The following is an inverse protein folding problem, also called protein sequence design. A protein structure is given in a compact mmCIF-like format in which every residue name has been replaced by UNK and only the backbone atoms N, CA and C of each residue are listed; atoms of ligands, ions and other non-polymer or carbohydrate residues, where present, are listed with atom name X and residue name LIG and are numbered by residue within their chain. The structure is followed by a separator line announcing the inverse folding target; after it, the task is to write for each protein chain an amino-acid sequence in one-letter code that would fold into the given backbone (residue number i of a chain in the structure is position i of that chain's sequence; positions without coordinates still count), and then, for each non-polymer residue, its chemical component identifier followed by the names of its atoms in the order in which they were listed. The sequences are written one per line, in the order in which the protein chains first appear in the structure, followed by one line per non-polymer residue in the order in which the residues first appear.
data_IF_093774172578
#
_entry.id   IF_093774172578
#
_cell.length_a   1.000
_cell.length_b   1.000
_cell.length_c   1.000
_cell.angle_alpha   90.00
_cell.angle_beta   90.00
_cell.angle_gamma   90.00
#
_symmetry.space_group_name_H-M   'P 1'
#
loop_
_entity.id
_entity.type
_entity.pdbx_description
1 polymer ?
#
# COMPACT_ATOMS: atom_id res chain seq x y z
N UNK A 1 -26.56 19.28 36.60
CA UNK A 1 -26.08 18.43 36.29
C UNK A 1 -26.77 17.49 35.30
N UNK A 2 -25.27 17.66 33.98
CA UNK A 2 -26.22 17.10 32.49
C UNK A 2 -24.42 15.93 32.48
N UNK A 3 -25.25 14.76 31.87
CA UNK A 3 -24.90 14.08 31.33
C UNK A 3 -23.19 13.53 30.89
N UNK A 4 -23.02 12.31 31.34
CA UNK A 4 -21.88 11.70 30.73
C UNK A 4 -22.48 10.82 29.39
N UNK A 5 -22.45 11.87 28.26
CA UNK A 5 -22.04 11.14 27.09
C UNK A 5 -20.73 10.86 26.12
N UNK A 6 -20.15 9.96 26.67
CA UNK A 6 -19.39 9.67 25.96
C UNK A 6 -19.53 9.84 24.72
N UNK A 7 -18.53 10.06 23.68
CA UNK A 7 -18.99 10.38 22.45
C UNK A 7 -18.80 9.37 21.45
N UNK A 8 -19.63 9.08 20.26
CA UNK A 8 -19.45 7.35 19.83
C UNK A 8 -18.31 7.29 19.15
N UNK A 9 -17.31 7.65 18.65
CA UNK A 9 -16.14 7.36 18.64
C UNK A 9 -14.93 6.67 19.70
N UNK A 10 -15.47 6.76 21.24
CA UNK A 10 -14.77 6.24 22.34
C UNK A 10 -15.42 4.24 22.06
N UNK A 11 -17.51 4.57 22.00
CA UNK A 11 -17.29 3.18 21.56
C UNK A 11 -16.64 2.86 20.30
N UNK A 12 -16.02 3.53 19.16
CA UNK A 12 -15.59 2.82 18.48
C UNK A 12 -14.27 2.19 18.41
N UNK A 13 -13.62 3.00 19.00
CA UNK A 13 -11.91 2.91 19.54
C UNK A 13 -12.37 1.43 20.55
N UNK A 14 -13.33 1.34 21.87
CA UNK A 14 -13.42 0.28 22.50
C UNK A 14 -13.77 -0.82 21.82
N UNK A 15 -14.61 -0.79 20.63
CA UNK A 15 -14.97 -2.01 19.81
C UNK A 15 -13.82 -2.22 18.94
N UNK A 16 -12.90 -1.53 18.56
CA UNK A 16 -11.18 -1.72 17.76
C UNK A 16 -10.45 -2.33 19.02
N UNK A 17 -10.74 -2.11 20.16
CA UNK A 17 -9.77 -2.99 21.03
C UNK A 17 -10.36 -4.29 22.04
N UNK A 18 -11.40 -4.30 21.79
CA UNK A 18 -12.01 -5.89 22.27
C UNK A 18 -11.59 -6.82 21.53
N UNK A 19 -11.09 -7.42 22.39
CA UNK A 19 -9.90 -9.06 21.63
C UNK A 19 -11.43 -9.78 21.46
N UNK A 20 -11.85 -9.50 20.23
CA UNK A 20 -12.31 -10.97 19.81
C UNK A 20 -11.91 -12.07 19.94
N UNK A 21 -12.07 -12.36 21.08
CA UNK A 21 -12.36 -14.14 21.68
C UNK A 21 -13.36 -14.96 20.98
N UNK A 22 -12.96 -14.79 19.62
CA UNK A 22 -13.18 -16.46 19.33
C UNK A 22 -12.12 -17.63 19.30
N UNK A 23 -13.11 -18.11 20.54
CA UNK A 23 -12.65 -19.74 20.56
C UNK A 23 -12.73 -20.43 19.41
N UNK A 24 -12.11 -20.40 18.30
CA UNK A 24 -12.01 -21.46 17.18
C UNK A 24 -11.00 -21.92 17.61
N UNK A 25 -11.04 -22.98 18.66
CA UNK A 25 -10.43 -24.23 18.41
C UNK A 25 -11.21 -25.34 17.02
N UNK A 26 -10.27 -24.73 16.19
CA UNK A 26 -10.47 -25.62 14.61
C UNK A 26 -9.39 -26.63 15.55
N UNK A 27 -9.58 -27.66 15.50
CA UNK A 27 -9.08 -28.64 16.11
C UNK A 27 -7.79 -29.49 14.69
N UNK A 28 -7.78 -28.35 13.73
CA UNK A 28 -6.91 -28.96 12.48
C UNK A 28 -5.22 -29.53 13.06
N UNK A 29 -5.14 -31.02 13.65
CA UNK A 29 -3.89 -31.18 13.78
C UNK A 29 -3.26 -30.99 12.07
N UNK A 30 -1.93 -30.62 12.91
CA UNK A 30 -0.95 -30.36 11.85
C UNK A 30 -0.20 -31.09 10.79
N UNK A 31 -1.68 -31.40 9.75
CA UNK A 31 -0.92 -32.05 8.27
C UNK A 31 0.81 -32.07 8.27
N UNK A 32 1.02 -32.90 8.23
CA UNK A 32 3.02 -32.69 8.38
C UNK A 32 2.84 -32.18 6.93
N UNK A 33 3.63 -31.21 6.85
CA UNK A 33 4.12 -30.72 5.64
C UNK A 33 5.24 -31.31 5.31
N UNK A 34 4.67 -32.20 4.20
CA UNK A 34 6.21 -32.72 3.81
C UNK A 34 6.50 -31.72 2.98
N UNK A 35 7.75 -31.44 3.46
CA UNK A 35 9.17 -30.71 2.76
C UNK A 35 8.87 -31.40 1.56
N UNK A 36 8.77 -30.88 0.23
CA UNK A 36 8.62 -31.34 -0.62
C UNK A 36 10.27 -30.83 -1.37
N UNK A 37 10.84 -31.92 -1.79
CA UNK A 37 11.94 -31.73 -1.88
C UNK A 37 12.46 -30.92 -3.06
N UNK A 38 12.68 -29.40 -2.73
CA UNK A 38 12.74 -28.84 -4.00
C UNK A 38 13.99 -29.44 -5.20
N UNK A 39 13.57 -29.51 -6.17
CA UNK A 39 14.45 -30.40 -7.53
C UNK A 39 14.55 -29.67 -8.27
N UNK A 40 15.94 -29.20 -8.24
CA UNK A 40 16.44 -28.43 -9.47
C UNK A 40 16.55 -29.36 -10.76
N UNK A 41 15.86 -29.53 -11.86
CA UNK A 41 16.19 -30.23 -12.91
C UNK A 41 17.21 -29.62 -14.00
N UNK A 42 17.78 -31.02 -14.35
CA UNK A 42 19.23 -29.34 -15.30
C UNK A 42 19.39 -30.72 -16.23
N UNK A 43 18.68 -30.33 -17.73
CA UNK A 43 19.06 -31.00 -18.91
C UNK A 43 20.14 -30.97 -19.57
N UNK A 44 20.58 -31.59 -20.13
CA UNK A 44 21.76 -31.23 -20.91
C UNK A 44 22.55 -32.34 -21.84
N UNK A 45 23.06 -31.85 -22.65
CA UNK A 45 23.90 -32.93 -23.51
C UNK A 45 25.63 -33.09 -23.47
N UNK A 46 26.24 -34.45 -24.14
CA UNK A 46 27.63 -34.19 -24.43
C UNK A 46 27.91 -33.15 -25.48
N UNK A 47 29.14 -32.50 -25.40
CA UNK A 47 29.20 -31.84 -26.81
C UNK A 47 29.16 -30.43 -26.31
N UNK A 48 28.27 -30.13 -25.47
CA UNK A 48 28.13 -28.62 -25.39
C UNK A 48 28.51 -27.81 -24.74
N UNK A 49 28.98 -26.45 -25.23
CA UNK A 49 30.06 -25.45 -24.10
C UNK A 49 29.05 -24.89 -22.60
N UNK A 50 28.09 -24.87 -23.52
CA UNK A 50 27.24 -23.77 -22.32
C UNK A 50 26.69 -24.92 -21.05
N UNK A 51 26.31 -26.15 -21.37
CA UNK A 51 26.05 -27.10 -20.55
C UNK A 51 27.33 -27.57 -19.49
N UNK A 52 28.91 -27.80 -19.83
CA UNK A 52 29.63 -27.52 -19.15
C UNK A 52 30.15 -26.55 -18.09
N UNK A 53 29.69 -25.36 -18.43
CA UNK A 53 29.81 -23.97 -17.70
C UNK A 53 28.39 -24.18 -16.95
N UNK A 54 27.71 -24.30 -17.22
CA UNK A 54 26.00 -24.90 -16.24
C UNK A 54 26.71 -25.90 -15.05
N UNK A 55 27.30 -26.80 -15.50
CA UNK A 55 27.81 -28.29 -14.73
C UNK A 55 28.54 -27.53 -13.97
N UNK A 56 29.40 -26.62 -14.16
CA UNK A 56 30.16 -26.04 -13.02
C UNK A 56 30.00 -25.14 -11.96
N UNK A 57 29.24 -24.09 -11.98
CA UNK A 57 28.33 -23.47 -11.70
C UNK A 57 27.39 -24.46 -11.00
N UNK A 58 26.66 -25.33 -11.11
CA UNK A 58 25.91 -26.15 -10.42
C UNK A 58 27.08 -26.92 -8.96
N UNK A 59 27.79 -27.74 -9.59
CA UNK A 59 28.62 -27.96 -8.54
C UNK A 59 28.87 -26.94 -7.55
N UNK A 60 28.87 -25.65 -7.78
CA UNK A 60 28.99 -24.62 -6.67
C UNK A 60 28.17 -24.56 -5.47
N UNK A 61 26.91 -24.28 -6.45
CA UNK A 61 25.50 -24.29 -6.33
C UNK A 61 25.01 -25.28 -4.76
N UNK A 62 25.64 -26.51 -5.50
CA UNK A 62 25.18 -27.72 -4.21
C UNK A 62 26.23 -27.64 -2.62
N UNK A 63 27.35 -27.16 -3.39
CA UNK A 63 28.01 -27.06 -2.30
C UNK A 63 27.35 -25.58 -0.98
N UNK A 64 26.93 -24.57 -1.67
CA UNK A 64 26.41 -23.57 -0.88
C UNK A 64 24.80 -23.93 -0.48
N UNK A 65 24.18 -24.61 -1.16
CA UNK A 65 22.97 -24.87 -0.95
C UNK A 65 22.54 -26.20 -0.66
N UNK A 66 23.36 -27.50 0.66
CA UNK A 66 23.27 -28.77 0.78
C UNK A 66 21.47 -29.40 0.64
N UNK A 67 20.72 -28.18 0.68
CA UNK A 67 19.07 -28.97 0.91
C UNK A 67 18.53 -28.67 -0.32
N UNK A 68 19.16 -28.38 -1.12
CA UNK A 68 18.59 -28.42 -3.05
C UNK A 68 19.44 -29.62 -3.48
N UNK A 69 18.12 -30.20 -4.00
CA UNK A 69 18.67 -31.72 -4.91
C UNK A 69 18.58 -31.10 -6.58
N UNK A 70 19.83 -31.42 -7.30
CA UNK A 70 19.90 -31.13 -8.41
C UNK A 70 19.66 -32.51 -9.22
N UNK A 71 18.30 -32.58 -9.98
CA UNK A 71 18.60 -33.66 -11.04
C UNK A 71 19.15 -33.49 -12.45
N UNK A 72 20.24 -34.05 -12.84
CA UNK A 72 21.26 -34.09 -13.80
C UNK A 72 20.81 -35.03 -14.74
N UNK A 73 19.65 -34.56 -15.85
CA UNK A 73 19.67 -35.70 -16.78
C UNK A 73 19.81 -35.50 -18.51
N UNK A 74 20.49 -36.46 -19.29
CA UNK A 74 21.28 -36.50 -20.49
C UNK A 74 19.67 -36.94 -20.89
N UNK A 75 19.76 -35.54 -22.52
CA UNK A 75 18.87 -35.72 -23.34
C UNK A 75 18.77 -36.11 -24.52
N UNK A 76 20.23 -36.76 -25.27
CA UNK A 76 20.36 -37.11 -26.33
C UNK A 76 20.79 -38.96 -25.87
N UNK A 77 21.64 -39.22 -25.21
CA UNK A 77 22.02 -40.49 -25.55
C UNK A 77 20.92 -41.23 -24.36
N UNK A 78 20.50 -40.35 -23.31
CA UNK A 78 19.39 -41.09 -22.73
C UNK A 78 17.55 -41.31 -22.95
N UNK A 79 17.32 -42.18 -23.91
CA UNK A 79 16.15 -42.31 -24.27
C UNK A 79 15.12 -41.76 -23.19
N UNK A 80 14.71 -42.31 -22.23
CA UNK A 80 14.64 -41.97 -20.88
C UNK A 80 14.23 -40.77 -20.13
N UNK A 81 15.67 -40.13 -20.08
CA UNK A 81 16.03 -38.82 -20.02
C UNK A 81 14.99 -37.51 -21.05
N UNK A 82 15.30 -38.05 -22.11
CA UNK A 82 15.15 -37.14 -23.30
C UNK A 82 13.09 -37.35 -23.20
N UNK A 83 12.44 -38.22 -22.70
CA UNK A 83 10.89 -38.84 -22.65
C UNK A 83 10.61 -37.44 -21.33
N UNK A 84 11.59 -37.67 -20.52
CA UNK A 84 11.22 -36.95 -19.06
C UNK A 84 11.42 -35.23 -19.64
N UNK A 85 12.30 -34.81 -20.29
CA UNK A 85 12.28 -33.76 -21.00
C UNK A 85 11.27 -32.94 -21.65
N UNK A 86 10.78 -34.01 -23.15
CA UNK A 86 9.82 -33.04 -23.73
C UNK A 86 8.61 -33.29 -22.88
N UNK A 87 8.37 -34.46 -21.45
CA UNK A 87 6.72 -34.28 -21.08
C UNK A 87 7.35 -33.02 -19.84
N UNK A 88 7.92 -32.31 -19.46
CA UNK A 88 7.92 -31.84 -18.72
C UNK A 88 7.90 -30.27 -18.91
N UNK A 89 8.27 -29.75 -20.71
CA UNK A 89 8.02 -29.08 -21.23
C UNK A 89 7.27 -28.83 -21.82
N UNK A 90 6.12 -30.10 -21.93
CA UNK A 90 5.43 -29.74 -22.50
C UNK A 90 4.30 -29.46 -21.30
N UNK A 91 4.19 -29.72 -20.85
CA UNK A 91 3.41 -29.61 -19.53
C UNK A 91 3.49 -27.90 -18.98
N UNK A 92 4.16 -27.86 -19.74
CA UNK A 92 4.48 -26.02 -19.17
C UNK A 92 4.00 -25.48 -20.64
N UNK A 93 3.72 -25.73 -21.32
CA UNK A 93 3.48 -25.30 -22.45
C UNK A 93 4.99 -24.61 -23.23
N UNK A 94 6.11 -25.13 -23.13
CA UNK A 94 6.73 -24.54 -23.69
C UNK A 94 7.71 -25.77 -24.48
N UNK A 95 8.32 -25.58 -25.70
CA UNK A 95 8.77 -26.15 -26.95
C UNK A 95 10.21 -26.80 -26.24
N UNK A 96 10.66 -27.95 -26.17
CA UNK A 96 11.79 -28.31 -25.83
C UNK A 96 12.85 -28.65 -27.52
N UNK A 97 13.46 -27.14 -26.65
CA UNK A 97 14.28 -26.75 -28.51
C UNK A 97 15.70 -26.46 -28.07
N UNK A 98 16.00 -26.54 -26.89
CA UNK A 98 17.41 -26.06 -26.88
C UNK A 98 17.96 -27.11 -25.33
N UNK A 99 19.47 -26.92 -24.93
CA UNK A 99 19.98 -27.37 -23.89
C UNK A 99 21.42 -26.55 -23.65
N UNK A 100 21.79 -26.32 -22.08
CA UNK A 100 21.21 -26.50 -21.24
C UNK A 100 19.80 -26.10 -20.78
N UNK A 101 18.88 -26.59 -19.99
CA UNK A 101 17.87 -26.29 -20.01
C UNK A 101 17.48 -26.62 -18.06
N UNK A 102 16.86 -25.51 -17.66
CA UNK A 102 16.71 -26.05 -16.10
C UNK A 102 15.19 -25.60 -15.77
N UNK A 103 14.56 -26.18 -15.34
CA UNK A 103 12.98 -26.45 -14.38
C UNK A 103 13.36 -26.60 -12.82
N UNK A 104 12.34 -25.63 -12.10
CA UNK A 104 12.52 -25.51 -10.72
C UNK A 104 10.78 -25.07 -10.63
N UNK A 105 9.69 -26.08 -10.29
CA UNK A 105 8.64 -25.91 -9.87
C UNK A 105 8.11 -25.72 -11.59
N UNK A 106 7.24 -24.40 -11.47
CA UNK A 106 6.58 -23.79 -12.86
C UNK A 106 7.55 -22.66 -13.55
N UNK A 107 9.15 -23.11 -13.44
CA UNK A 107 9.20 -22.16 -13.89
C UNK A 107 10.75 -22.77 -15.25
N UNK A 108 11.01 -22.15 -16.05
CA UNK A 108 11.83 -23.04 -16.87
C UNK A 108 12.77 -21.74 -17.87
N UNK A 109 13.81 -22.53 -17.55
CA UNK A 109 15.14 -21.31 -18.27
C UNK A 109 15.71 -22.00 -19.19
N UNK A 110 16.01 -21.42 -20.47
CA UNK A 110 16.69 -21.97 -21.75
C UNK A 110 18.00 -21.39 -21.42
N UNK A 111 18.81 -22.03 -22.04
CA UNK A 111 20.91 -21.60 -22.09
C UNK A 111 21.11 -21.87 -20.86
N UNK A 112 22.36 -20.88 -20.56
CA UNK A 112 23.48 -20.72 -19.88
C UNK A 112 24.04 -19.61 -19.88
N UNK A 113 23.78 -18.66 -18.83
CA UNK A 113 24.39 -17.19 -19.11
C UNK A 113 24.43 -16.53 -17.78
N UNK A 114 25.26 -15.57 -17.28
CA UNK A 114 25.09 -14.71 -16.06
C UNK A 114 23.74 -14.48 -15.61
N UNK A 115 22.81 -13.56 -15.78
CA UNK A 115 21.87 -13.71 -15.40
C UNK A 115 20.33 -14.23 -15.19
N UNK A 116 20.97 -15.65 -16.03
CA UNK A 116 19.93 -17.00 -16.13
C UNK A 116 19.96 -17.30 -14.28
N UNK A 117 21.71 -17.52 -14.13
CA UNK A 117 22.26 -18.49 -12.78
C UNK A 117 21.69 -17.55 -11.47
N UNK A 118 21.82 -15.81 -11.88
CA UNK A 118 21.07 -14.76 -11.23
C UNK A 118 19.98 -15.08 -10.75
N UNK A 119 18.92 -15.85 -11.65
CA UNK A 119 17.73 -15.77 -11.99
C UNK A 119 17.12 -16.99 -11.00
N UNK A 120 17.82 -18.10 -11.46
CA UNK A 120 17.84 -19.73 -10.20
C UNK A 120 18.30 -19.22 -9.30
N UNK A 121 19.15 -18.75 -8.35
CA UNK A 121 19.57 -18.53 -7.39
C UNK A 121 18.83 -17.30 -6.71
N UNK A 122 18.42 -16.28 -7.14
CA UNK A 122 16.97 -15.56 -6.82
C UNK A 122 15.66 -16.72 -6.15
N UNK A 123 15.76 -17.52 -7.40
CA UNK A 123 14.20 -18.08 -6.65
C UNK A 123 14.39 -19.47 -6.24
N UNK A 124 15.69 -19.65 -5.89
CA UNK A 124 15.99 -20.53 -4.87
C UNK A 124 16.34 -20.41 -2.98
N UNK A 125 16.78 -18.73 -3.27
CA UNK A 125 16.33 -17.56 -2.23
C UNK A 125 14.33 -17.52 -2.18
N UNK A 126 14.03 -17.63 -3.05
CA UNK A 126 12.44 -17.37 -3.08
C UNK A 126 12.21 -18.46 -2.10
N UNK A 127 12.41 -19.92 -2.89
CA UNK A 127 11.73 -21.42 -2.42
C UNK A 127 12.38 -21.57 -0.69
N UNK A 128 13.12 -20.95 -0.35
CA UNK A 128 13.35 -21.21 0.56
C UNK A 128 12.75 -20.72 1.56
N UNK A 129 11.81 -19.39 1.31
CA UNK A 129 11.03 -19.29 1.35
C UNK A 129 9.86 -19.13 1.21
N UNK A 130 9.55 -20.55 2.01
CA UNK A 130 7.76 -21.52 1.39
C UNK A 130 6.37 -20.31 1.24
N UNK A 131 5.83 -20.84 0.20
CA UNK A 131 4.88 -19.21 0.15
C UNK A 131 4.09 -18.88 1.52
N UNK A 132 4.20 -19.73 2.37
CA UNK A 132 3.54 -19.14 3.43
C UNK A 132 4.35 -17.80 4.23
N UNK A 133 5.18 -17.32 4.01
CA UNK A 133 5.94 -16.24 4.45
C UNK A 133 5.48 -14.92 3.31
N UNK A 134 5.17 -14.62 2.53
CA UNK A 134 4.96 -13.73 1.44
C UNK A 134 3.51 -12.85 1.85
N UNK A 135 2.59 -13.49 2.75
CA UNK A 135 0.85 -12.86 2.98
C UNK A 135 1.18 -13.46 4.00
N UNK A 136 1.92 -13.75 5.49
CA UNK A 136 1.60 -13.56 6.73
C UNK A 136 1.61 -11.91 7.08
N UNK A 137 0.63 -11.40 7.40
CA UNK A 137 0.10 -10.43 8.29
C UNK A 137 0.42 -10.38 9.62
N UNK A 138 2.12 -10.43 10.30
CA UNK A 138 1.86 -10.11 11.64
C UNK A 138 1.67 -8.82 12.04
N UNK A 139 1.03 -9.21 13.33
CA UNK A 139 0.01 -8.65 13.52
C UNK A 139 0.61 -7.91 15.02
N UNK A 140 1.92 -8.10 15.68
CA UNK A 140 2.56 -8.55 16.80
C UNK A 140 2.22 -9.04 18.01
N UNK A 141 1.79 -8.24 19.18
CA UNK A 141 1.19 -8.83 19.93
C UNK A 141 -0.39 -9.64 20.09
N UNK A 142 -1.04 -9.00 18.46
CA UNK A 142 -1.96 -10.09 18.70
C UNK A 142 -1.75 -11.08 17.50
N UNK A 143 -0.49 -11.65 16.82
CA UNK A 143 -0.31 -12.90 16.63
C UNK A 143 -0.16 -12.84 14.93
N UNK A 144 0.10 -13.42 14.07
CA UNK A 144 0.49 -13.65 12.73
C UNK A 144 -0.65 -14.34 12.15
N UNK A 145 -1.28 -13.54 11.35
CA UNK A 145 -2.51 -14.09 10.10
C UNK A 145 -1.86 -14.23 8.83
N UNK A 146 -2.18 -15.12 8.66
CA UNK A 146 -2.17 -15.46 6.88
C UNK A 146 -3.29 -15.41 6.15
N UNK A 147 -2.69 -13.96 5.38
CA UNK A 147 -3.76 -13.86 4.43
C UNK A 147 -4.31 -14.58 3.34
N UNK A 148 -3.06 -15.75 2.87
CA UNK A 148 -3.27 -16.18 1.71
C UNK A 148 -4.27 -17.22 1.97
N UNK A 149 -4.64 -17.67 2.93
CA UNK A 149 -5.58 -18.57 4.06
C UNK A 149 -6.84 -18.17 4.08
N UNK A 150 -6.53 -16.53 3.95
CA UNK A 150 -8.25 -15.57 4.46
C UNK A 150 -9.27 -15.54 3.00
N UNK A 151 -10.59 -15.28 3.14
CA UNK A 151 -11.57 -15.45 2.22
C UNK A 151 -10.77 -14.01 1.18
N UNK A 152 -10.79 -13.49 -0.14
CA UNK A 152 -9.98 -12.36 -0.45
C UNK A 152 -10.77 -11.16 -0.10
N UNK A 153 -12.30 -11.44 0.30
CA UNK A 153 -12.99 -10.42 0.79
C UNK A 153 -12.14 -9.51 2.22
N UNK A 154 -12.12 -10.51 2.67
CA UNK A 154 -11.26 -10.07 4.61
C UNK A 154 -10.21 -9.29 3.92
N UNK A 155 -8.93 -9.69 2.73
CA UNK A 155 -8.02 -9.34 2.86
C UNK A 155 -8.12 -8.23 2.18
N UNK A 156 -9.46 -7.28 1.41
CA UNK A 156 -9.46 -6.77 0.88
C UNK A 156 -9.81 -5.54 1.81
N UNK A 157 -10.69 -5.80 2.86
CA UNK A 157 -11.23 -5.10 3.97
C UNK A 157 -9.88 -4.85 4.82
N UNK A 158 -9.16 -5.24 4.79
CA UNK A 158 -7.98 -4.88 5.93
C UNK A 158 -7.19 -3.71 5.21
N UNK A 159 -7.00 -3.91 4.01
CA UNK A 159 -5.81 -3.47 3.59
C UNK A 159 -6.53 -2.32 3.06
N UNK A 160 -7.72 -2.07 2.51
CA UNK A 160 -8.38 -1.02 2.48
C UNK A 160 -8.67 0.02 3.57
N UNK A 161 -9.26 -0.42 4.13
CA UNK A 161 -9.00 0.22 6.24
C UNK A 161 -8.22 0.80 6.27
N UNK A 162 -6.78 -0.05 6.23
CA UNK A 162 -5.54 0.74 6.70
C UNK A 162 -5.35 1.62 5.71
N UNK A 163 -5.59 1.70 4.47
CA UNK A 163 -5.32 2.32 3.60
C UNK A 163 -6.04 3.84 3.11
N UNK A 164 -7.57 3.83 3.80
CA UNK A 164 -8.22 5.10 4.11
C UNK A 164 -7.98 5.78 5.07
N UNK A 165 -7.20 5.77 5.86
CA UNK A 165 -6.85 6.00 7.46
C UNK A 165 -5.58 7.18 6.87
N UNK A 166 -5.45 8.04 5.41
CA UNK A 166 -4.80 8.00 5.21
C UNK A 166 -4.67 9.95 5.12
N UNK A 167 -3.30 10.73 6.52
CA UNK A 167 -3.00 11.84 7.00
C UNK A 167 -3.36 13.00 5.86
N UNK A 168 -3.45 12.51 4.25
CA UNK A 168 -3.31 13.64 3.59
C UNK A 168 -4.58 13.91 2.81
N UNK A 169 -5.42 12.53 2.54
CA UNK A 169 -6.72 13.14 2.70
C UNK A 169 -7.99 13.47 3.39
N UNK A 170 -7.36 13.24 4.59
CA UNK A 170 -8.07 14.12 5.50
C UNK A 170 -7.91 15.32 6.08
N UNK A 171 -6.69 15.55 5.89
CA UNK A 171 -7.09 17.13 6.08
C UNK A 171 -6.73 18.24 4.87
N UNK A 172 -7.22 17.69 3.39
CA UNK A 172 -7.63 18.30 2.56
C UNK A 172 -9.34 18.30 2.65
N UNK A 173 -9.89 17.38 2.54
CA UNK A 173 -11.17 17.50 3.13
C UNK A 173 -11.54 18.26 4.15
N UNK A 174 -11.02 18.13 5.37
CA UNK A 174 -11.05 19.51 6.34
C UNK A 174 -11.79 20.46 5.92
N UNK A 175 -10.18 20.79 5.06
CA UNK A 175 -9.99 22.27 4.52
C UNK A 175 -11.00 22.68 3.82
N UNK A 176 -10.98 21.68 2.52
CA UNK A 176 -12.70 21.71 1.64
C UNK A 176 -13.49 22.48 2.72
N UNK A 177 -14.26 21.03 3.58
CA UNK A 177 -15.62 21.47 4.07
C UNK A 177 -15.30 22.43 4.79
N UNK A 178 -14.34 23.34 5.49
CA UNK A 178 -14.09 24.48 6.52
C UNK A 178 -14.27 25.70 5.22
N UNK A 179 -14.08 25.39 4.27
CA UNK A 179 -14.14 26.64 3.11
C UNK A 179 -16.04 26.71 2.52
N UNK A 180 -16.72 25.46 2.50
CA UNK A 180 -18.17 25.06 1.69
C UNK A 180 -19.03 25.09 2.88
N UNK A 181 -18.94 25.01 4.49
CA UNK A 181 -19.72 24.00 5.47
C UNK A 181 -20.08 26.36 5.70
N UNK A 182 -19.20 27.07 5.79
CA UNK A 182 -20.04 28.26 5.38
C UNK A 182 -21.45 28.26 4.92
N UNK A 183 -21.59 27.80 3.80
CA UNK A 183 -22.46 27.95 2.23
C UNK A 183 -23.92 28.15 2.64
N UNK A 184 -24.13 27.25 4.06
CA UNK A 184 -25.28 26.70 4.63
C UNK A 184 -26.60 25.62 3.67
N UNK A 185 -25.86 25.54 2.60
CA UNK A 185 -26.73 24.68 1.99
C UNK A 185 -26.47 23.45 2.00
N UNK A 186 -26.51 22.48 2.07
CA UNK A 186 -26.85 21.05 2.42
C UNK A 186 -26.33 20.57 0.60
N UNK A 187 -27.31 20.60 0.20
CA UNK A 187 -27.18 20.42 -1.35
C UNK A 187 -25.86 20.97 -2.22
N UNK A 188 -25.17 22.12 -1.76
CA UNK A 188 -24.29 22.14 -2.45
C UNK A 188 -22.67 21.95 -1.51
N UNK A 189 -22.66 21.38 -0.27
CA UNK A 189 -22.02 20.59 0.52
C UNK A 189 -22.23 19.15 -0.18
N UNK A 190 -22.76 18.78 -0.38
CA UNK A 190 -23.23 17.39 -0.95
C UNK A 190 -22.38 17.17 -2.15
N UNK A 191 -22.99 18.03 -2.95
CA UNK A 191 -22.35 18.04 -4.25
C UNK A 191 -21.04 18.49 -4.42
N UNK A 192 -20.01 19.53 -3.84
CA UNK A 192 -19.27 19.62 -4.16
C UNK A 192 -18.21 18.26 -3.16
N UNK A 193 -18.32 17.75 -2.01
CA UNK A 193 -17.71 17.04 -1.28
C UNK A 193 -17.86 15.83 -2.45
N UNK A 194 -19.12 15.24 -2.66
CA UNK A 194 -19.66 14.13 -3.72
C UNK A 194 -18.57 14.01 -5.01
N UNK A 195 -18.54 15.18 -5.55
CA UNK A 195 -17.65 15.44 -6.54
C UNK A 195 -16.03 15.19 -6.12
N UNK A 196 -15.77 15.93 -5.00
CA UNK A 196 -14.24 15.09 -4.57
C UNK A 196 -14.28 13.68 -4.21
N UNK A 197 -15.09 13.38 -3.92
CA UNK A 197 -15.11 11.99 -2.97
C UNK A 197 -15.11 10.72 -4.41
N UNK A 198 -16.06 11.23 -5.57
CA UNK A 198 -15.85 10.62 -6.56
C UNK A 198 -14.72 10.52 -7.68
N UNK A 199 -14.33 11.83 -7.71
CA UNK A 199 -13.33 12.05 -8.25
C UNK A 199 -11.74 11.54 -7.98
N UNK A 200 -12.03 11.75 -6.85
CA UNK A 200 -10.88 10.21 -5.77
C UNK A 200 -10.67 8.79 -5.88
N UNK A 201 -12.17 8.49 -6.13
CA UNK A 201 -12.01 6.94 -6.54
C UNK A 201 -12.18 6.61 -7.70
N UNK A 202 -12.42 7.78 -8.94
CA UNK A 202 -12.28 7.24 -10.27
C UNK A 202 -10.58 7.25 -10.56
N UNK A 203 -9.51 8.10 -9.90
CA UNK A 203 -8.48 8.48 -10.40
C UNK A 203 -7.46 6.92 -9.30
N UNK A 204 -7.81 6.84 -8.00
CA UNK A 204 -7.49 5.73 -7.39
C UNK A 204 -7.82 4.44 -8.11
N UNK A 205 -9.36 4.34 -8.28
CA UNK A 205 -9.17 3.03 -9.10
C UNK A 205 -8.87 2.90 -10.51
N UNK A 206 -8.68 3.83 -10.91
CA UNK A 206 -7.74 3.73 -12.45
C UNK A 206 -6.24 3.38 -12.09
N UNK A 207 -5.58 4.11 -11.19
CA UNK A 207 -4.24 3.51 -10.35
C UNK A 207 -4.74 2.40 -10.18
N UNK A 208 -4.93 1.63 -9.39
CA UNK A 208 -5.28 0.15 -8.82
C UNK A 208 -5.43 -0.91 -9.97
N UNK A 209 -6.83 -0.47 -11.16
CA UNK A 209 -7.03 -1.12 -12.41
C UNK A 209 -5.73 -0.89 -13.48
N UNK A 210 -4.58 -0.02 -13.16
CA UNK A 210 -3.90 0.26 -14.01
C UNK A 210 -2.33 -0.22 -13.44
N UNK A 211 -2.49 -0.84 -12.49
CA UNK A 211 -1.15 -0.66 -11.36
C UNK A 211 -0.14 -1.70 -12.33
N UNK A 212 -0.12 -3.01 -12.94
CA UNK A 212 0.34 -3.72 -13.64
C UNK A 212 1.26 -3.22 -14.59
N UNK A 213 0.13 -2.53 -15.48
CA UNK A 213 1.08 -1.29 -16.31
C UNK A 213 2.14 -0.31 -16.08
N UNK A 214 1.47 0.38 -14.79
CA UNK A 214 2.07 1.03 -14.39
C UNK A 214 3.46 0.65 -13.77
N UNK A 215 3.45 -0.52 -12.96
CA UNK A 215 4.34 -1.47 -12.65
C UNK A 215 5.87 -1.53 -13.36
N UNK A 216 5.32 -2.06 -14.67
CA UNK A 216 5.72 -1.85 -15.53
C UNK A 216 6.88 -0.96 -16.61
N UNK A 217 6.11 -0.22 -16.08
CA UNK A 217 6.48 1.14 -16.93
C UNK A 217 7.62 1.72 -15.66
N UNK A 218 7.20 1.11 -14.32
CA UNK A 218 8.06 2.31 -13.03
C UNK A 218 9.47 1.07 -13.03
N UNK A 219 9.32 -0.17 -12.98
CA UNK A 219 10.30 -1.06 -13.28
C UNK A 219 11.93 -0.12 -14.15
N UNK A 220 11.66 0.70 -15.05
CA UNK A 220 12.59 1.49 -15.98
C UNK A 220 12.72 2.83 -15.00
N UNK A 221 12.07 3.45 -14.22
CA UNK A 221 12.43 4.89 -13.93
C UNK A 221 12.65 4.53 -12.01
N UNK A 222 13.50 3.71 -11.91
CA UNK A 222 14.59 3.96 -10.63
C UNK A 222 14.71 4.98 -9.54
N UNK A 223 14.43 6.18 -10.20
CA UNK A 223 13.83 7.26 -9.53
C UNK A 223 13.22 7.43 -8.68
N UNK A 224 11.49 7.17 -9.37
CA UNK A 224 10.47 7.45 -8.87
C UNK A 224 10.10 7.06 -7.26
N UNK A 225 10.74 5.80 -6.77
CA UNK A 225 10.71 6.09 -5.27
C UNK A 225 11.83 7.20 -4.80
N UNK A 226 12.79 7.42 -4.98
CA UNK A 226 13.52 8.60 -4.83
C UNK A 226 13.01 10.18 -4.47
N UNK A 227 12.10 10.20 -5.84
CA UNK A 227 11.53 11.39 -6.18
C UNK A 227 9.94 11.48 -4.98
N UNK A 228 9.31 10.39 -4.88
CA UNK A 228 8.40 10.16 -3.86
C UNK A 228 8.45 10.46 -2.23
N UNK A 229 10.07 9.44 -1.97
CA UNK A 229 10.28 9.84 -0.55
C UNK A 229 10.73 11.30 -0.44
N UNK A 230 11.40 11.94 -1.62
CA UNK A 230 11.74 13.59 -1.33
C UNK A 230 10.49 14.05 -1.15
N UNK A 231 9.52 13.67 -1.90
CA UNK A 231 8.42 14.61 -1.81
C UNK A 231 7.50 14.35 -0.39
N UNK A 232 7.52 13.25 -0.02
CA UNK A 232 6.90 12.91 1.31
C UNK A 232 7.64 13.79 2.65
N UNK A 233 9.31 13.63 2.43
CA UNK A 233 10.25 14.71 3.44
C UNK A 233 10.17 15.49 3.05
N UNK A 234 10.17 16.44 1.98
CA UNK A 234 9.80 17.81 2.12
C UNK A 234 8.73 18.48 2.88
N UNK A 235 7.03 17.75 2.12
CA UNK A 235 5.90 17.55 3.03
C UNK A 235 5.79 17.76 4.57
N UNK A 236 6.18 16.66 4.66
CA UNK A 236 6.73 16.56 6.05
C UNK A 236 7.39 17.19 6.77
N UNK A 237 8.26 17.98 6.41
CA UNK A 237 9.21 18.85 7.28
C UNK A 237 8.71 19.78 7.11
N UNK A 238 8.22 20.59 6.17
CA UNK A 238 7.30 22.37 5.90
C UNK A 238 6.36 21.84 7.41
N UNK A 239 5.50 20.68 7.29
CA UNK A 239 4.09 20.39 8.30
C UNK A 239 4.32 20.49 9.23
N UNK A 240 5.56 19.55 10.13
CA UNK A 240 6.20 19.67 11.09
C UNK A 240 6.77 20.79 11.82
N UNK A 241 7.56 21.65 10.56
CA UNK A 241 7.87 23.38 11.31
C UNK A 241 6.57 24.11 11.12
N UNK A 242 5.63 24.17 10.17
CA UNK A 242 4.23 24.78 10.91
C UNK A 242 3.93 24.75 11.83
N UNK A 243 3.89 23.51 13.13
CA UNK A 243 3.98 23.45 14.23
C UNK A 243 4.48 24.41 15.05
N UNK A 244 5.40 24.17 15.31
CA UNK A 244 7.00 25.09 16.03
C UNK A 244 6.52 27.03 16.10
N UNK A 245 6.65 26.73 14.17
CA UNK A 245 6.92 27.80 13.95
C UNK A 245 5.58 28.26 12.62
N UNK A 246 4.67 28.29 13.06
CA UNK A 246 3.41 28.99 12.23
C UNK A 246 3.53 30.09 11.90
N UNK A 247 3.62 30.01 10.31
CA UNK A 247 3.51 30.68 9.03
C UNK A 247 4.74 31.58 9.19
N UNK A 248 6.30 31.25 9.32
CA UNK A 248 7.12 31.48 9.65
C UNK A 248 7.98 30.68 8.39
N UNK A 249 8.05 31.73 7.54
CA UNK A 249 9.13 31.06 6.16
C UNK A 249 7.76 30.55 5.15
N UNK A 250 8.15 28.88 4.43
CA UNK A 250 7.90 28.47 3.43
C UNK A 250 6.37 27.49 4.43
N UNK A 251 5.92 28.11 4.25
CA UNK A 251 4.17 27.12 4.75
C UNK A 251 3.25 26.76 3.94
N UNK A 252 2.70 25.69 4.17
CA UNK A 252 1.45 25.35 3.04
C UNK A 252 0.04 25.52 4.27
N UNK A 253 0.17 26.77 4.98
CA UNK A 253 -0.75 27.21 5.51
C UNK A 253 -1.43 28.81 4.61
N UNK A 254 -2.92 29.08 4.35
CA UNK A 254 -3.14 30.38 3.79
C UNK A 254 -2.42 31.39 4.21
N UNK A 255 -1.49 32.25 3.83
CA UNK A 255 -1.36 33.31 4.62
C UNK A 255 -2.07 34.44 4.65
N UNK A 256 -1.92 35.37 6.13
CA UNK A 256 -2.85 36.38 6.18
C UNK A 256 -3.27 37.34 5.55
N UNK A 257 -2.52 37.61 4.43
CA UNK A 257 -2.53 38.47 3.72
C UNK A 257 -3.85 38.30 2.59
N UNK A 258 -3.97 36.81 2.49
CA UNK A 258 -4.70 36.65 1.57
C UNK A 258 -6.16 35.82 2.25
N UNK A 259 -6.40 35.50 3.67
CA UNK A 259 -7.04 35.80 3.87
C UNK A 259 -8.75 36.34 3.71
N UNK A 260 -8.52 38.25 3.94
CA UNK A 260 -9.63 39.15 3.69
C UNK A 260 -9.70 39.13 2.18
N UNK A 261 -9.02 38.52 1.15
CA UNK A 261 -9.45 38.08 -0.08
C UNK A 261 -10.39 36.84 -0.63
N UNK A 262 -10.04 35.79 0.07
CA UNK A 262 -10.55 34.28 0.25
C UNK A 262 -11.68 34.28 0.88
N UNK A 263 -11.93 34.95 1.96
CA UNK A 263 -13.16 35.24 3.08
C UNK A 263 -14.35 36.24 2.43
N UNK A 264 -13.96 37.21 1.50
CA UNK A 264 -14.83 38.33 0.87
C UNK A 264 -14.96 37.41 -0.33
N UNK A 265 -13.95 36.55 -1.38
CA UNK A 265 -14.40 35.94 -2.34
C UNK A 265 -15.51 34.74 -2.00
N UNK A 266 -15.08 34.12 -1.15
CA UNK A 266 -16.18 32.93 -0.22
C UNK A 266 -17.18 33.63 -0.34
N UNK A 267 -17.57 34.75 0.19
CA UNK A 267 -18.85 35.75 0.37
C UNK A 267 -19.29 36.09 -0.76
N UNK A 268 -18.87 36.30 -1.86
CA UNK A 268 -19.17 36.46 -3.30
C UNK A 268 -19.12 35.54 -3.73
N UNK A 269 -18.88 34.40 -3.89
CA UNK A 269 -18.70 32.68 -4.09
C UNK A 269 -19.89 32.41 -3.99
N UNK A 270 -21.26 33.16 -1.98
CA UNK A 270 -21.95 32.38 -1.63
C UNK A 270 -23.39 32.62 -2.49
N UNK A 271 -22.85 34.11 -3.27
CA UNK A 271 -24.33 34.85 -3.92
C UNK A 271 -23.72 34.32 -5.73
N UNK A 272 -23.08 34.17 -6.04
CA UNK A 272 -22.60 34.67 -7.70
C UNK A 272 -22.13 33.62 -8.11
N UNK A 273 -21.90 32.53 -8.19
CA UNK A 273 -21.05 31.17 -8.72
C UNK A 273 -21.90 30.19 -9.23
N UNK A 274 -22.21 29.78 -10.59
CA UNK A 274 -22.97 28.64 -10.70
C UNK A 274 -22.36 27.65 -10.37
N UNK A 275 -23.49 26.60 -10.06
CA UNK A 275 -23.08 25.14 -9.42
C UNK A 275 -21.96 24.12 -10.42
N UNK A 276 -21.79 24.45 -11.91
CA UNK A 276 -20.63 24.32 -12.59
C UNK A 276 -19.67 24.46 -12.36
N UNK A 277 -19.35 25.62 -12.30
CA UNK A 277 -18.15 26.62 -11.44
C UNK A 277 -16.88 26.39 -10.65
N UNK A 278 -18.35 25.94 -9.14
CA UNK A 278 -17.70 25.51 -7.77
C UNK A 278 -17.08 24.06 -8.22
N UNK A 279 -18.05 23.13 -9.24
CA UNK A 279 -17.46 21.29 -9.46
C UNK A 279 -16.60 21.44 -10.14
N UNK A 280 -16.21 22.20 -11.08
CA UNK A 280 -15.03 22.76 -11.84
C UNK A 280 -13.52 22.50 -10.87
N UNK A 281 -13.89 23.77 -10.33
CA UNK A 281 -12.47 23.97 -9.50
C UNK A 281 -12.28 22.42 -8.66
N UNK A 282 -13.73 22.23 -7.65
CA UNK A 282 -13.51 20.86 -6.83
C UNK A 282 -12.79 19.92 -7.68
N UNK A 283 -13.40 19.60 -8.87
CA UNK A 283 -12.53 18.69 -9.64
C UNK A 283 -11.08 18.77 -10.11
N UNK A 284 -10.95 20.02 -10.01
CA UNK A 284 -8.96 20.36 -10.15
C UNK A 284 -8.68 20.22 -9.35
N UNK A 285 -9.05 20.58 -8.17
CA UNK A 285 -8.73 20.26 -6.81
C UNK A 285 -8.13 18.87 -6.69
N UNK A 286 -9.59 18.37 -6.52
CA UNK A 286 -9.42 16.86 -6.57
C UNK A 286 -8.41 16.08 -6.91
N UNK A 287 -8.39 16.17 -8.06
CA UNK A 287 -7.48 15.55 -8.88
C UNK A 287 -5.83 15.94 -8.71
N UNK A 288 -5.48 17.16 -8.67
CA UNK A 288 -4.42 17.26 -7.80
C UNK A 288 -4.31 16.85 -6.27
N UNK A 289 -4.78 16.34 -5.63
CA UNK A 289 -5.03 16.24 -4.52
C UNK A 289 -4.50 14.55 -4.24
N UNK A 290 -5.62 14.01 -5.58
CA UNK A 290 -5.25 12.38 -5.76
C UNK A 290 -3.67 11.92 -6.40
N UNK A 291 -3.19 13.39 -6.78
CA UNK A 291 -1.58 12.78 -8.05
C UNK A 291 -0.90 13.08 -6.67
N UNK A 292 -0.93 13.76 -5.81
CA UNK A 292 -0.65 14.33 -4.28
C UNK A 292 -0.41 12.80 -3.61
N UNK A 293 -1.08 12.23 -3.08
CA UNK A 293 -1.87 11.10 -2.21
C UNK A 293 -1.22 9.98 -2.85
N UNK A 294 -1.25 9.42 -4.27
CA UNK A 294 -0.61 8.64 -4.94
C UNK A 294 0.47 7.83 -4.40
N UNK A 295 1.89 8.63 -3.89
CA UNK A 295 2.73 8.45 -3.43
C UNK A 295 2.38 7.95 -1.93
N UNK A 296 2.01 8.72 -1.56
CA UNK A 296 1.81 8.37 0.33
C UNK A 296 1.10 6.99 0.54
N UNK A 297 0.21 6.16 -0.71
CA UNK A 297 -0.15 4.94 -0.19
C UNK A 297 -0.43 4.07 -1.07
N UNK A 298 0.39 4.18 -2.55
CA UNK A 298 0.47 3.61 -3.50
C UNK A 298 1.14 2.03 -3.08
N UNK A 299 1.91 1.67 -1.94
CA UNK A 299 2.34 0.17 -1.18
C UNK A 299 0.82 -0.42 -1.29
N UNK A 300 0.05 -0.48 -0.64
CA UNK A 300 -1.66 -1.46 -0.15
C UNK A 300 -2.03 -1.62 -1.95
N UNK A 301 -2.41 -0.65 -2.60
CA UNK A 301 -2.89 -1.25 -4.17
C UNK A 301 -1.93 -2.03 -4.45
N UNK A 302 -0.32 -2.10 -4.51
CA UNK A 302 0.79 -2.67 -5.45
C UNK A 302 0.51 -4.34 -4.68
N UNK A 303 0.67 -4.16 -3.30
CA UNK A 303 0.47 -5.19 -2.40
C UNK A 303 -1.16 -6.33 -3.16
N UNK A 304 -2.11 -5.69 -2.90
CA UNK A 304 -3.63 -6.12 -3.17
C UNK A 304 -3.69 -6.62 -4.32
N UNK A 305 -2.83 -5.54 -5.14
CA UNK A 305 -3.66 -6.18 -6.78
C UNK A 305 -2.50 -7.32 -7.28
N UNK A 306 -1.02 -7.47 -6.56
CA UNK A 306 -0.42 -8.78 -6.62
C UNK A 306 -1.23 -10.05 -6.24
N UNK A 307 -1.86 -10.16 -4.80
CA UNK A 307 -2.74 -10.77 -3.85
C UNK A 307 -4.20 -11.30 -5.16
N UNK A 308 -4.70 -10.60 -5.64
CA UNK A 308 -5.63 -10.76 -6.67
C UNK A 308 -5.40 -11.38 -7.56
N UNK A 309 -4.47 -10.95 -8.57
CA UNK A 309 -3.22 -11.71 -9.64
C UNK A 309 -3.13 -12.93 -9.52
N UNK A 310 -2.41 -13.30 -8.18
CA UNK A 310 -1.69 -14.81 -7.72
C UNK A 310 -3.22 -15.68 -7.49
N UNK A 311 -4.28 -15.42 -7.01
CA UNK A 311 -5.66 -15.88 -6.60
C UNK A 311 -6.07 -15.94 -8.31
N UNK A 312 -6.02 -15.41 -9.27
CA UNK A 312 -6.37 -15.75 -10.44
C UNK A 312 -7.45 -15.32 -10.53
N UNK A 313 -7.75 -14.08 -9.83
CA UNK A 313 -9.68 -13.28 -9.79
C UNK A 313 -9.49 -12.46 -10.89
N UNK A 314 -10.16 -12.27 -11.99
CA UNK A 314 -10.55 -11.15 -13.17
C UNK A 314 -11.75 -11.25 -13.74
N UNK A 315 -12.15 -10.04 -14.38
CA UNK A 315 -13.40 -9.74 -14.81
C UNK A 315 -14.29 -8.95 -13.62
N UNK A 316 -15.80 -9.48 -14.14
CA UNK A 316 -16.75 -8.66 -12.85
C UNK A 316 -15.88 -9.11 -11.48
N UNK A 317 -14.98 -10.24 -11.01
CA UNK A 317 -15.03 -10.62 -9.39
C UNK A 317 -13.90 -10.04 -9.29
N UNK A 318 -12.80 -8.95 -9.87
CA UNK A 318 -12.36 -8.16 -9.42
C UNK A 318 -12.69 -7.08 -9.84
N UNK A 319 -13.90 -6.32 -10.35
CA UNK A 319 -13.90 -5.10 -10.29
C UNK A 319 -15.25 -4.97 -9.15
N UNK A 320 -15.96 -6.30 -8.45
CA UNK A 320 -16.47 -6.47 -7.72
C UNK A 320 -15.22 -6.36 -6.29
N UNK A 321 -14.07 -6.89 -6.19
CA UNK A 321 -13.14 -6.61 -5.28
C UNK A 321 -12.66 -5.03 -5.10
N UNK A 322 -12.90 -4.58 -6.56
CA UNK A 322 -11.72 -3.17 -6.74
C UNK A 322 -13.22 -2.17 -6.13
N UNK A 323 -14.57 -2.05 -6.26
CA UNK A 323 -15.54 -1.37 -5.70
C UNK A 323 -15.43 -1.64 -4.35
N UNK A 324 -15.54 -2.46 -3.34
CA UNK A 324 -15.55 -3.16 -2.07
C UNK A 324 -14.18 -2.46 -1.91
N UNK A 325 -12.77 -2.44 -1.83
CA UNK A 325 -11.63 -1.88 -2.11
C UNK A 325 -11.94 -0.02 -1.65
N UNK A 326 -12.64 0.36 -2.86
CA UNK A 326 -12.76 1.58 -3.03
C UNK A 326 -13.54 2.34 -2.05
N UNK A 327 -15.00 1.60 -1.76
CA UNK A 327 -16.13 1.81 -0.77
C UNK A 327 -15.22 1.77 0.74
N UNK A 328 -14.07 1.29 1.42
CA UNK A 328 -14.29 0.54 2.43
C UNK A 328 -12.71 2.01 2.38
N UNK A 329 -11.73 2.42 1.59
CA UNK A 329 -10.52 3.56 1.27
C UNK A 329 -11.46 4.27 1.59
N UNK A 330 -12.63 4.88 1.58
CA UNK A 330 -13.32 6.20 0.93
C UNK A 330 -13.79 6.72 2.58
N UNK A 331 -14.25 5.34 3.32
CA UNK A 331 -15.57 5.09 4.10
C UNK A 331 -15.18 6.70 5.27
N UNK A 332 -14.10 6.84 5.73
CA UNK A 332 -13.88 7.50 6.86
C UNK A 332 -14.40 9.18 6.10
N UNK A 333 -13.50 9.01 4.84
CA UNK A 333 -14.11 10.51 4.16
C UNK A 333 -15.02 10.97 4.12
N UNK A 334 -16.40 9.77 3.45
CA UNK A 334 -18.21 9.44 3.32
C UNK A 334 -18.44 10.09 5.30
N UNK A 335 -17.98 9.32 6.18
CA UNK A 335 -18.83 9.59 7.34
C UNK A 335 -18.33 10.74 7.38
N UNK A 336 -16.80 11.42 7.57
CA UNK A 336 -16.35 12.77 7.87
C UNK A 336 -17.63 13.95 6.89
N UNK A 337 -17.68 13.67 5.61
CA UNK A 337 -18.98 14.50 4.81
C UNK A 337 -20.28 14.29 5.31
N UNK A 338 -20.57 13.41 5.55
CA UNK A 338 -22.29 12.16 5.81
C UNK A 338 -22.32 13.43 7.42
N UNK A 339 -21.44 13.78 8.46
CA UNK A 339 -21.53 14.05 9.27
C UNK A 339 -21.20 15.54 9.24
N UNK A 340 -21.16 16.28 8.42
CA UNK A 340 -20.92 17.53 8.12
C UNK A 340 -21.84 17.70 7.45
N UNK A 341 -22.71 17.03 6.56
CA UNK A 341 -24.22 17.84 5.73
C UNK A 341 -25.25 17.30 7.00
N UNK A 342 -25.23 16.38 7.85
CA UNK A 342 -26.26 16.50 8.80
C UNK A 342 -26.02 17.49 9.70
N UNK A 343 -24.84 18.19 10.80
CA UNK A 343 -24.75 18.72 11.55
C UNK A 343 -24.26 20.07 11.25
N UNK A 344 -24.41 20.67 9.59
CA UNK A 344 -23.89 22.16 9.49
C UNK A 344 -23.08 22.71 10.07
N UNK A 345 -22.65 22.03 11.06
CA UNK A 345 -22.27 23.06 12.27
C UNK A 345 -20.42 22.17 11.86
N UNK A 346 -19.20 22.57 11.82
CA UNK A 346 -18.06 22.32 12.44
C UNK A 346 -18.14 22.75 13.52
N UNK A 347 -17.44 22.15 14.52
CA UNK A 347 -16.97 22.75 16.09
C UNK A 347 -15.60 24.00 15.53
N UNK A 348 -16.10 24.76 15.68
CA UNK A 348 -14.87 25.78 15.22
C UNK A 348 -13.60 25.23 15.49
N UNK A 349 -12.44 24.92 14.14
CA UNK A 349 -11.06 24.06 14.23
C UNK A 349 -10.34 25.66 14.88
N UNK A 350 -10.17 25.85 16.28
CA UNK A 350 -9.24 26.51 16.60
C UNK A 350 -8.11 26.37 16.13
N UNK A 351 -6.46 27.26 15.52
CA UNK A 351 -5.71 27.15 15.26
C UNK A 351 -4.67 26.06 15.77
N UNK A 352 -4.66 25.69 16.99
CA UNK A 352 -4.17 24.50 17.83
C UNK A 352 -4.45 23.79 17.35
N UNK A 353 -6.28 22.95 16.53
CA UNK A 353 -6.55 21.90 16.16
C UNK A 353 -5.59 22.09 14.59
N UNK A 354 -5.74 22.78 14.12
CA UNK A 354 -4.53 22.72 12.78
C UNK A 354 -3.42 22.46 12.95
N UNK A 355 -2.85 22.97 13.71
CA UNK A 355 -0.90 22.68 13.96
C UNK A 355 -0.99 21.34 14.63
N UNK A 356 -1.88 20.79 15.59
CA UNK A 356 -1.82 19.45 16.05
C UNK A 356 -1.77 18.78 14.96
N UNK A 357 -3.12 18.90 13.78
CA UNK A 357 -3.14 17.89 12.46
C UNK A 357 -1.64 18.04 11.67
N UNK A 358 -1.25 19.21 11.72
CA UNK A 358 -0.02 19.15 11.05
C UNK A 358 0.97 18.40 11.44
N UNK A 359 1.59 18.69 13.07
CA UNK A 359 2.51 17.82 13.43
C UNK A 359 2.77 15.91 13.06
N UNK A 360 1.15 15.76 13.49
CA UNK A 360 0.44 14.24 13.07
C UNK A 360 0.61 13.81 12.04
N UNK A 361 0.14 14.63 10.89
CA UNK A 361 0.08 14.13 9.51
C UNK A 361 1.63 14.37 8.81
N UNK A 362 2.42 15.52 9.51
CA UNK A 362 4.21 15.86 9.04
C UNK A 362 4.59 14.75 9.55
N UNK A 363 5.04 14.11 10.74
CA UNK A 363 5.75 13.25 11.20
C UNK A 363 5.24 11.76 10.74
N UNK A 364 4.25 11.57 10.18
CA UNK A 364 3.70 10.22 9.68
C UNK A 364 4.48 10.45 8.28
N UNK A 365 4.03 11.68 7.44
CA UNK A 365 5.11 11.68 6.17
C UNK A 365 6.37 11.59 6.31
N UNK A 366 7.15 12.00 7.46
CA UNK A 366 8.92 12.04 7.22
C UNK A 366 9.14 10.56 8.03
N UNK A 367 8.22 9.99 8.41
CA UNK A 367 8.55 8.39 9.12
C UNK A 367 8.16 7.74 7.80
N UNK A 368 7.34 8.02 7.19
CA UNK A 368 6.63 7.22 5.82
C UNK A 368 8.41 7.00 4.88
N UNK A 369 8.69 8.31 4.34
CA UNK A 369 9.83 8.84 3.41
C UNK A 369 11.32 8.41 3.63
N UNK A 370 11.21 8.64 5.51
CA UNK A 370 12.32 8.24 5.60
C UNK A 370 12.86 6.90 5.72
N UNK A 371 11.52 6.14 5.77
CA UNK A 371 11.31 4.41 6.08
C UNK A 371 11.75 3.92 4.31
N UNK A 372 11.05 5.25 2.88
CA UNK A 372 11.30 4.32 1.85
C UNK A 372 12.92 4.65 1.18
N UNK A 373 13.72 5.75 2.29
CA UNK A 373 15.20 5.98 1.96
C UNK A 373 16.08 4.89 2.31
N UNK A 374 15.90 4.51 3.57
CA UNK A 374 16.57 3.70 4.28
C UNK A 374 16.22 2.56 3.97
N UNK A 375 15.41 1.75 4.38
CA UNK A 375 15.19 0.35 4.52
C UNK A 375 13.39 0.18 4.07
N UNK A 376 13.23 0.00 2.30
CA UNK A 376 11.92 -0.40 2.03
C UNK A 376 11.55 -1.33 2.72
N UNK A 377 12.07 -2.47 2.86
CA UNK A 377 11.37 -3.92 3.02
C UNK A 377 10.74 -3.81 4.43
N UNK A 378 11.00 -3.10 5.42
CA UNK A 378 10.12 -2.47 6.08
C UNK A 378 8.28 -1.97 6.12
N UNK A 379 8.42 -1.68 5.24
CA UNK A 379 6.73 -1.00 4.47
C UNK A 379 6.00 -2.55 3.69
N UNK A 380 6.70 -3.65 3.15
CA UNK A 380 6.68 -4.46 2.50
C UNK A 380 5.48 -5.26 3.75
N UNK A 381 5.92 -4.97 4.90
CA UNK A 381 5.25 -5.96 5.85
C UNK A 381 4.39 -4.87 6.61
N UNK A 382 3.02 -5.44 7.10
CA UNK A 382 2.21 -4.07 7.61
C UNK A 382 2.91 -4.37 9.17
N UNK A 383 3.10 -5.01 9.88
CA UNK A 383 4.56 -4.98 11.01
C UNK A 383 4.65 -3.66 11.38
N UNK A 384 5.85 -3.81 10.15
CA UNK A 384 6.65 -2.66 10.07
C UNK A 384 6.24 -1.36 9.22
N UNK A 385 5.10 -1.30 8.63
CA UNK A 385 4.12 -0.19 8.22
C UNK A 385 3.56 0.36 10.12
N UNK A 386 2.39 -0.73 10.55
CA UNK A 386 2.29 -0.06 11.71
C UNK A 386 3.42 0.11 13.09
N UNK A 387 4.49 -0.06 13.01
CA UNK A 387 5.37 0.20 13.74
C UNK A 387 6.25 1.70 13.59
N UNK A 388 6.33 1.84 12.08
CA UNK A 388 6.52 3.03 11.52
C UNK A 388 5.68 4.03 12.36
N UNK A 389 4.28 4.01 11.37
CA UNK A 389 3.04 4.92 12.26
C UNK A 389 2.94 5.22 13.58
N UNK A 390 3.16 4.19 13.96
CA UNK A 390 2.69 3.94 15.30
C UNK A 390 4.42 5.31 16.35
N UNK A 391 5.42 4.93 15.79
CA UNK A 391 6.47 4.94 16.00
C UNK A 391 6.16 7.00 15.72
N UNK A 392 5.90 7.11 14.54
CA UNK A 392 5.68 8.55 14.01
C UNK A 392 4.09 9.46 15.09
N UNK A 393 3.33 8.90 15.57
CA UNK A 393 1.96 9.06 15.90
C UNK A 393 2.73 8.86 17.76
N UNK A 394 3.59 8.75 18.39
CA UNK A 394 4.52 8.37 19.78
C UNK A 394 5.20 9.72 19.52
N UNK A 395 6.08 9.86 19.21
CA UNK A 395 7.28 11.24 18.46
C UNK A 395 6.09 12.17 18.18
N UNK A 396 5.25 12.30 17.92
CA UNK A 396 3.80 13.13 17.67
C UNK A 396 3.55 14.03 19.04
N UNK A 397 3.24 12.65 19.92
CA UNK A 397 2.58 13.10 21.19
C UNK A 397 3.61 13.66 22.35
N UNK A 398 4.58 12.78 22.26
CA UNK A 398 5.67 13.09 22.73
C UNK A 398 5.89 14.83 22.46
N UNK A 399 6.46 15.48 20.99
CA UNK A 399 6.56 16.41 21.13
C UNK A 399 5.53 17.45 21.46
N UNK A 400 3.85 17.20 21.80
CA UNK A 400 2.80 17.81 22.09
C UNK A 400 2.81 17.81 23.82
N UNK A 401 3.55 16.64 24.36
CA UNK A 401 3.50 16.90 25.72
C UNK A 401 4.67 17.88 26.82
N UNK A 402 5.60 17.94 25.22
CA UNK A 402 6.73 18.87 25.71
C UNK A 402 6.44 20.59 25.56
N UNK A 403 5.80 21.04 23.85
CA UNK A 403 4.98 22.49 23.79
C UNK A 403 4.49 22.55 24.28
N UNK A 404 3.23 21.73 24.94
CA UNK A 404 2.12 21.91 26.26
C UNK A 404 2.63 22.31 27.10
N UNK A 405 3.87 21.98 27.95
CA UNK A 405 4.54 21.98 29.14
C UNK A 405 4.82 23.83 28.68
N UNK A 406 4.95 24.22 27.60
CA UNK A 406 5.45 25.81 27.35
C UNK A 406 5.05 26.69 26.84
N UNK A 407 3.53 26.09 26.59
CA UNK A 407 2.40 27.51 26.40
C UNK A 407 1.31 27.51 27.70
N UNK A 408 2.05 27.26 28.55
CA UNK A 408 0.96 27.31 29.78
C UNK A 408 1.83 27.88 31.46
N UNK A 409 2.77 29.17 30.84
CA UNK A 409 3.49 30.24 31.61
C UNK A 409 2.97 31.65 31.13
#
# INVERSE_FOLDING_TARGET
MPSCLLPLWAWLLLALTLPLAADARADTAPAAAQQESTTLWYFWREHCPFCREAAAWLDRLERTHPELEVARVEVVQDAAGRARFIEMMTARGEVPNAVPTFILGERVWVGFAPPIAEAIEAQLADAHQAPSGRYRLDLGPLGRLDLAGQPMLVATLLIAAVDGFNPCSLWVLTVLLAMILGSGSRTRIAAVGGTFLLVTASLYGLFIAGVFAALSVARHLSGIQLVVALFALVFGAVNVKDYFAFRQGLSFSIPERFKPRIYRGSREVRRERSLPALLLTTLVLAAGVALIELPCTAGFPVIWSSLVAEAGIQGPAFAGLLATYLLVYLLDEILILGTAIVTLRIGRMQETHGRTLKLIGGMVMLALGGVLLVEPALMESLAGSLVVIGAALAGALAVMAVSGRHSGR
#
